data_IF_296977096902
#
_entry.id   IF_296977096902
#
_cell.length_a   1.000
_cell.length_b   1.000
_cell.length_c   1.000
_cell.angle_alpha   90.00
_cell.angle_beta   90.00
_cell.angle_gamma   90.00
#
_symmetry.space_group_name_H-M   'P 1'
#
loop_
_entity.id
_entity.type
_entity.pdbx_description
1 polymer ?
#
# COMPACT_ATOMS: atom_id res chain seq x y z
N UNK A 1 27.83 60.65 -17.68
CA UNK A 1 27.86 60.46 -16.52
C UNK A 1 26.81 59.43 -16.46
N UNK A 2 27.21 58.03 -16.17
CA UNK A 2 26.20 56.78 -16.47
C UNK A 2 25.73 56.42 -14.72
N UNK A 3 24.83 56.94 -14.52
CA UNK A 3 23.88 56.77 -12.77
C UNK A 3 23.80 55.04 -12.92
N UNK A 4 24.13 54.52 -12.65
CA UNK A 4 23.68 53.03 -12.16
C UNK A 4 22.96 53.20 -11.63
N UNK A 5 21.51 53.44 -11.32
CA UNK A 5 20.81 53.49 -10.23
C UNK A 5 20.25 52.21 -10.02
N UNK A 6 20.77 51.62 -9.10
CA UNK A 6 20.39 50.25 -8.42
C UNK A 6 19.15 49.94 -7.75
N UNK A 7 18.15 48.95 -8.22
CA UNK A 7 17.26 48.90 -8.64
C UNK A 7 16.82 47.66 -7.19
N UNK A 8 17.90 47.47 -6.06
CA UNK A 8 17.85 46.50 -5.22
C UNK A 8 16.57 46.64 -4.20
N UNK A 9 16.13 47.58 -3.59
CA UNK A 9 15.01 48.39 -2.81
C UNK A 9 13.43 47.48 -3.41
N UNK A 10 13.21 47.95 -4.50
CA UNK A 10 11.90 47.44 -5.36
C UNK A 10 11.84 45.65 -5.25
N UNK A 11 12.86 45.14 -5.52
CA UNK A 11 13.39 43.96 -6.15
C UNK A 11 13.53 43.10 -4.76
N UNK A 12 14.12 43.65 -3.74
CA UNK A 12 13.37 43.23 -2.27
C UNK A 12 12.03 42.86 -1.78
N UNK A 13 11.28 43.95 -1.97
CA UNK A 13 10.02 44.18 -1.76
C UNK A 13 8.91 42.82 -2.50
N UNK A 14 9.21 42.53 -3.52
CA UNK A 14 8.47 42.01 -4.42
C UNK A 14 8.92 40.74 -4.20
N UNK A 15 10.41 40.25 -3.69
CA UNK A 15 10.88 39.02 -3.22
C UNK A 15 10.18 38.68 -1.93
N UNK A 16 10.18 39.09 -0.93
CA UNK A 16 9.74 39.66 0.27
C UNK A 16 8.07 38.90 0.19
N UNK A 17 7.31 39.25 -0.35
CA UNK A 17 6.27 39.07 -1.01
C UNK A 17 5.56 37.82 -1.59
N UNK A 18 6.40 37.54 -2.58
CA UNK A 18 6.48 36.28 -3.15
C UNK A 18 6.99 35.27 -2.53
N UNK A 19 7.81 34.96 -1.69
CA UNK A 19 8.15 34.51 -0.39
C UNK A 19 7.33 34.28 0.88
N UNK A 20 6.38 34.87 0.85
CA UNK A 20 5.36 34.93 1.87
C UNK A 20 3.99 34.24 1.54
N UNK A 21 4.01 34.66 0.20
CA UNK A 21 2.76 33.81 -0.72
C UNK A 21 2.86 32.50 -0.82
N UNK A 22 4.31 32.09 -0.80
CA UNK A 22 4.37 30.61 -1.29
C UNK A 22 4.73 30.39 0.01
N UNK A 23 5.10 30.49 0.72
CA UNK A 23 4.67 29.95 2.62
C UNK A 23 3.42 30.11 3.17
N UNK A 24 2.42 30.85 2.24
CA UNK A 24 1.61 30.62 2.79
C UNK A 24 0.77 29.45 2.28
N UNK A 25 0.86 29.35 1.16
CA UNK A 25 0.24 28.41 -0.25
C UNK A 25 0.93 26.87 0.25
N UNK A 26 2.03 26.55 0.63
CA UNK A 26 2.75 25.13 1.34
C UNK A 26 2.21 25.53 2.37
N UNK A 27 1.76 25.95 3.48
CA UNK A 27 1.40 25.93 4.43
C UNK A 27 -0.14 25.25 4.39
N UNK A 28 -1.14 26.12 3.65
CA UNK A 28 -2.14 25.95 3.04
C UNK A 28 -2.05 24.17 2.46
N UNK A 29 -1.31 23.95 1.61
CA UNK A 29 -1.03 22.42 1.66
C UNK A 29 -0.57 21.35 2.27
N UNK A 30 0.12 21.33 3.39
CA UNK A 30 0.67 20.73 4.41
C UNK A 30 -0.59 20.40 5.29
N UNK A 31 -1.49 21.19 5.64
CA UNK A 31 -2.88 21.06 6.22
C UNK A 31 -3.55 20.71 5.73
N UNK A 32 -4.09 20.81 4.40
CA UNK A 32 -5.07 20.13 3.60
C UNK A 32 -4.85 18.65 2.70
N UNK A 33 -3.81 18.50 2.68
CA UNK A 33 -2.96 17.10 2.23
C UNK A 33 -2.89 16.65 3.37
N UNK A 34 -3.39 15.17 3.51
CA UNK A 34 -3.50 14.07 4.59
C UNK A 34 -1.62 13.54 4.51
N UNK A 35 -0.55 13.97 5.21
CA UNK A 35 0.02 13.22 4.89
C UNK A 35 0.22 11.55 5.55
N UNK A 36 0.11 10.50 4.92
CA UNK A 36 0.21 9.49 5.60
C UNK A 36 1.32 8.55 5.39
N UNK A 37 1.80 8.03 6.17
CA UNK A 37 3.27 7.39 6.11
C UNK A 37 2.31 5.50 6.16
N UNK A 38 2.96 5.40 4.83
CA UNK A 38 2.23 3.96 4.72
C UNK A 38 3.51 2.79 4.98
N UNK A 39 3.62 2.13 5.66
CA UNK A 39 4.39 0.89 6.02
C UNK A 39 3.91 -0.57 5.17
N UNK A 40 4.83 -0.45 4.13
CA UNK A 40 4.23 -1.71 3.23
C UNK A 40 5.30 -2.60 3.49
N UNK A 41 4.33 -3.85 4.26
CA UNK A 41 5.49 -5.06 4.63
C UNK A 41 5.26 -5.67 3.06
N UNK A 42 6.69 -6.83 3.30
CA UNK A 42 6.90 -7.71 2.19
C UNK A 42 6.25 -8.88 2.29
N UNK A 43 4.95 -8.58 2.63
CA UNK A 43 3.86 -9.70 2.95
C UNK A 43 2.95 -9.57 1.34
N UNK A 44 3.63 -10.11 0.70
CA UNK A 44 2.98 -10.80 -0.70
C UNK A 44 2.00 -11.75 -0.54
N UNK A 45 0.70 -11.58 -0.98
CA UNK A 45 0.06 -12.54 -0.48
C UNK A 45 -0.26 -13.32 -1.41
N UNK A 46 0.26 -14.97 -1.25
CA UNK A 46 0.16 -15.76 -2.45
C UNK A 46 -0.81 -15.78 -3.58
N UNK A 47 -1.48 -15.00 -3.62
CA UNK A 47 -3.45 -15.30 -3.86
C UNK A 47 -3.22 -13.50 -4.89
N UNK A 48 -2.18 -13.11 -4.51
CA UNK A 48 -2.07 -12.03 -5.52
C UNK A 48 -1.16 -12.17 -6.89
N UNK A 49 -1.89 -12.79 -7.84
CA UNK A 49 -1.13 -12.99 -9.02
C UNK A 49 -1.51 -11.17 -10.25
N UNK A 50 -0.41 -11.30 -11.10
CA UNK A 50 -0.41 -10.49 -11.98
C UNK A 50 -2.36 -10.08 -12.10
N UNK A 51 -3.09 -10.94 -12.59
CA UNK A 51 -4.22 -10.40 -13.08
C UNK A 51 -5.03 -9.52 -12.26
N UNK A 52 -4.81 -9.46 -10.53
CA UNK A 52 -5.40 -8.56 -9.54
C UNK A 52 -4.43 -7.46 -9.68
N UNK A 53 -3.35 -7.34 -10.21
CA UNK A 53 -2.22 -5.67 -9.87
C UNK A 53 -3.08 -5.41 -11.29
N UNK A 54 -3.17 -5.95 -12.15
CA UNK A 54 -3.46 -5.21 -13.86
C UNK A 54 -5.08 -4.46 -13.31
N UNK A 55 -6.05 -5.44 -12.49
CA UNK A 55 -7.41 -4.98 -12.30
C UNK A 55 -7.19 -3.41 -11.58
N UNK A 56 -6.20 -3.44 -10.47
CA UNK A 56 -6.00 -2.30 -9.63
C UNK A 56 -5.03 -1.32 -10.44
N UNK A 57 -4.37 -1.44 -11.58
CA UNK A 57 -3.65 -0.42 -12.42
C UNK A 57 -5.12 -0.14 -13.18
N UNK A 58 -5.58 -1.05 -13.55
CA UNK A 58 -7.13 -0.01 -14.54
C UNK A 58 -8.10 0.65 -13.70
N UNK A 59 -8.54 0.14 -12.35
CA UNK A 59 -9.66 0.62 -11.76
C UNK A 59 -8.59 2.22 -11.02
N UNK A 60 -7.22 2.38 -10.59
CA UNK A 60 -6.73 3.41 -10.37
C UNK A 60 -6.48 4.69 -11.70
N UNK A 61 -6.46 3.83 -12.92
CA UNK A 61 -6.71 4.79 -14.48
C UNK A 61 -8.02 5.17 -14.65
N UNK A 62 -9.20 4.45 -14.12
CA UNK A 62 -10.78 4.77 -13.94
C UNK A 62 -10.69 5.78 -13.20
N UNK A 63 -10.19 6.09 -11.96
CA UNK A 63 -10.29 6.95 -11.22
C UNK A 63 -9.86 8.10 -11.41
N UNK A 64 -8.68 8.02 -11.86
CA UNK A 64 -8.35 9.27 -12.72
C UNK A 64 -8.77 9.58 -13.60
N UNK A 65 -9.30 9.17 -14.81
CA UNK A 65 -10.01 10.07 -15.51
C UNK A 65 -11.02 9.80 -14.96
N UNK A 66 -12.05 9.53 -14.25
CA UNK A 66 -13.40 10.02 -13.82
C UNK A 66 -13.25 11.08 -12.41
N UNK A 67 -11.97 11.54 -12.35
CA UNK A 67 -11.53 12.88 -11.63
C UNK A 67 -11.91 13.91 -12.93
N UNK A 68 -11.28 13.47 -14.13
CA UNK A 68 -11.14 14.85 -14.94
C UNK A 68 -12.21 14.98 -15.80
N UNK A 69 -13.25 13.60 -15.99
CA UNK A 69 -14.19 13.76 -17.21
C UNK A 69 -15.56 14.02 -15.66
N UNK A 70 -15.60 14.12 -14.53
CA UNK A 70 -16.51 14.38 -13.46
C UNK A 70 -18.08 13.11 -14.15
N UNK A 71 -17.62 11.42 -14.60
CA UNK A 71 -17.90 10.86 -14.72
C UNK A 71 -17.50 9.10 -13.72
N UNK A 72 -17.78 9.02 -12.56
CA UNK A 72 -17.56 7.81 -11.93
C UNK A 72 -18.03 6.28 -11.80
N UNK A 73 -18.83 6.29 -13.21
CA UNK A 73 -19.33 5.01 -13.54
C UNK A 73 -18.56 3.64 -13.99
N UNK A 74 -17.83 4.13 -14.53
CA UNK A 74 -16.14 3.12 -15.36
C UNK A 74 -15.54 2.86 -13.83
N UNK A 75 -15.23 3.64 -13.06
CA UNK A 75 -14.22 3.65 -11.66
C UNK A 75 -14.89 2.49 -11.17
N UNK A 76 -16.76 3.17 -10.68
CA UNK A 76 -17.04 1.75 -9.77
C UNK A 76 -17.65 0.52 -10.69
N UNK A 77 -17.28 0.09 -11.91
CA UNK A 77 -17.31 -0.90 -12.79
C UNK A 77 -16.11 -1.94 -12.66
N UNK A 78 -14.88 -0.51 -12.57
CA UNK A 78 -13.29 -1.39 -12.37
C UNK A 78 -13.13 -1.96 -10.87
N UNK A 79 -13.85 -1.11 -10.12
CA UNK A 79 -13.62 -1.47 -8.91
C UNK A 79 -14.63 -2.80 -8.27
N UNK A 80 -15.28 -2.79 -9.06
CA UNK A 80 -16.60 -4.14 -8.90
C UNK A 80 -15.19 -5.26 -9.50
N UNK A 81 -14.96 -5.33 -10.53
CA UNK A 81 -14.27 -5.93 -11.09
C UNK A 81 -12.56 -6.14 -10.13
N UNK A 82 -12.33 -5.78 -9.69
CA UNK A 82 -11.08 -5.99 -8.84
C UNK A 82 -11.75 -6.65 -7.58
N UNK A 83 -12.70 -6.23 -7.09
CA UNK A 83 -13.35 -7.34 -5.84
C UNK A 83 -13.90 -8.62 -6.85
N UNK A 84 -14.18 -8.78 -7.93
CA UNK A 84 -14.44 -10.22 -8.17
C UNK A 84 -12.90 -10.85 -8.37
N UNK A 85 -12.29 -10.40 -9.00
CA UNK A 85 -10.89 -10.64 -9.05
C UNK A 85 -10.46 -10.99 -8.00
N UNK A 86 -10.20 -10.18 -6.94
CA UNK A 86 -9.27 -10.67 -5.46
C UNK A 86 -10.38 -12.19 -4.58
N UNK A 87 -11.94 -11.76 -4.93
CA UNK A 87 -12.75 -12.95 -4.61
C UNK A 87 -12.48 -14.28 -4.74
N UNK A 88 -12.24 -14.88 -6.15
CA UNK A 88 -12.01 -15.33 -7.78
C UNK A 88 -10.23 -16.13 -7.16
N UNK A 89 -8.97 -15.27 -7.31
CA UNK A 89 -8.04 -15.59 -6.79
C UNK A 89 -7.92 -16.25 -5.33
N UNK A 90 -8.20 -16.05 -4.34
CA UNK A 90 -9.21 -16.24 -3.27
C UNK A 90 -9.53 -17.69 -3.02
N UNK A 91 -10.65 -17.95 -4.02
CA UNK A 91 -11.16 -19.30 -4.10
C UNK A 91 -9.82 -20.58 -4.23
N UNK A 92 -9.62 -19.53 -5.76
CA UNK A 92 -8.49 -20.76 -6.73
C UNK A 92 -7.09 -20.71 -5.56
N UNK A 93 -6.84 -20.27 -4.11
CA UNK A 93 -5.78 -20.65 -3.72
C UNK A 93 -6.25 -21.37 -2.82
N UNK A 94 -7.54 -20.87 -2.06
CA UNK A 94 -8.17 -22.09 -1.38
C UNK A 94 -8.64 -23.39 -1.52
N UNK A 95 -8.71 -23.72 -2.85
CA UNK A 95 -8.81 -25.05 -3.77
C UNK A 95 -7.55 -25.45 -3.42
N UNK A 96 -6.56 -24.80 -4.36
CA UNK A 96 -5.11 -25.23 -3.84
C UNK A 96 -4.91 -25.77 -2.93
N UNK A 97 -5.02 -24.89 -1.65
CA UNK A 97 -4.45 -25.62 -0.51
C UNK A 97 -5.53 -26.92 0.29
N UNK A 98 -6.58 -26.59 -0.16
CA UNK A 98 -7.19 -27.93 0.62
C UNK A 98 -6.77 -29.44 -0.25
N UNK A 99 -6.23 -29.24 -1.66
CA UNK A 99 -5.93 -30.02 -2.28
C UNK A 99 -4.81 -30.78 -1.86
N UNK A 100 -4.14 -29.27 -1.52
CA UNK A 100 -2.89 -30.11 -0.92
C UNK A 100 -2.53 -30.65 0.63
N UNK A 101 -3.78 -30.36 1.13
CA UNK A 101 -4.04 -30.92 2.55
C UNK A 101 -4.76 -32.22 2.71
N UNK A 102 -5.30 -32.28 1.48
CA UNK A 102 -6.14 -34.07 0.96
C UNK A 102 -5.06 -35.11 0.92
N UNK A 103 -3.68 -35.04 -0.20
CA UNK A 103 -3.19 -35.50 -0.61
C UNK A 103 -1.76 -35.90 -0.23
N UNK A 104 -1.66 -35.02 1.28
CA UNK A 104 -0.24 -34.98 1.32
C UNK A 104 -0.06 -35.30 3.33
N UNK A 105 1.22 -36.00 3.60
CA UNK A 105 1.60 -36.15 5.07
C UNK A 105 1.96 -35.09 5.85
N UNK A 106 1.50 -35.36 6.95
CA UNK A 106 1.80 -34.29 8.21
C UNK A 106 2.93 -32.91 7.57
N UNK A 107 4.08 -33.71 7.32
CA UNK A 107 5.30 -32.85 6.63
C UNK A 107 5.02 -31.44 5.83
N UNK A 108 3.93 -32.14 4.62
CA UNK A 108 3.54 -31.22 3.80
C UNK A 108 2.54 -30.38 4.33
N UNK A 109 1.68 -30.03 5.40
CA UNK A 109 1.28 -29.62 6.32
C UNK A 109 1.84 -28.38 6.55
N UNK A 110 3.25 -29.12 7.47
CA UNK A 110 3.91 -27.96 8.07
C UNK A 110 4.93 -27.45 7.18
N UNK A 111 4.98 -27.61 5.99
CA UNK A 111 5.49 -26.63 4.69
C UNK A 111 4.38 -25.71 4.43
N UNK A 112 3.36 -25.94 4.29
CA UNK A 112 2.33 -25.38 3.72
C UNK A 112 1.90 -24.15 4.74
N UNK A 113 2.02 -24.55 5.87
CA UNK A 113 1.24 -23.85 7.48
C UNK A 113 2.86 -22.66 7.09
N UNK A 114 4.00 -23.31 7.04
CA UNK A 114 5.28 -22.23 6.86
C UNK A 114 5.42 -21.43 6.02
N UNK A 115 4.72 -21.57 4.63
CA UNK A 115 4.36 -21.00 3.47
C UNK A 115 2.97 -19.46 3.79
N UNK A 116 2.46 -20.01 4.38
CA UNK A 116 0.98 -19.09 4.97
C UNK A 116 1.43 -18.10 5.83
N UNK A 117 2.18 -18.77 6.67
CA UNK A 117 2.74 -17.16 7.66
C UNK A 117 3.73 -16.93 7.69
N UNK A 118 4.53 -17.14 6.41
CA UNK A 118 6.50 -16.52 6.29
C UNK A 118 6.87 -17.27 7.69
N UNK A 119 6.16 -18.12 8.27
CA UNK A 119 6.92 -18.01 9.22
C UNK A 119 8.69 -18.91 9.20
N UNK A 120 9.54 -17.81 9.94
CA UNK A 120 10.79 -18.43 10.26
C UNK A 120 11.32 -18.64 11.37
N UNK A 121 11.62 -19.65 11.98
CA UNK A 121 12.13 -20.18 12.98
C UNK A 121 13.26 -19.37 13.42
N UNK A 122 13.45 -18.71 14.91
CA UNK A 122 14.17 -17.60 14.82
C UNK A 122 15.68 -18.34 15.07
N UNK A 123 16.81 -17.41 15.13
CA UNK A 123 18.14 -18.50 15.33
C UNK A 123 18.22 -18.96 16.82
N UNK A 124 18.29 -20.05 16.82
CA UNK A 124 18.16 -20.89 18.42
C UNK A 124 18.73 -19.97 19.32
N UNK A 125 18.59 -18.76 20.89
CA UNK A 125 19.01 -19.00 21.42
C UNK A 125 18.57 -17.33 21.96
N UNK A 126 17.86 -16.52 21.52
CA UNK A 126 17.21 -15.57 22.22
C UNK A 126 15.80 -14.93 21.76
N UNK A 127 15.24 -15.28 23.12
CA UNK A 127 13.64 -14.94 23.33
C UNK A 127 13.14 -14.58 24.77
N UNK A 128 12.93 -13.85 24.79
CA UNK A 128 12.35 -13.03 25.89
C UNK A 128 10.80 -13.15 26.10
N UNK A 129 10.46 -13.17 27.40
CA UNK A 129 8.91 -13.56 27.17
C UNK A 129 8.11 -12.27 26.74
N UNK A 130 8.71 -11.00 26.59
CA UNK A 130 7.79 -9.94 26.00
C UNK A 130 7.72 -10.30 24.82
N UNK A 131 8.39 -10.21 24.01
CA UNK A 131 8.65 -10.40 22.50
C UNK A 131 7.86 -11.80 22.10
N UNK A 132 7.25 -12.72 22.97
CA UNK A 132 6.06 -13.29 22.43
C UNK A 132 4.40 -13.41 22.55
N UNK A 133 4.26 -12.49 22.94
CA UNK A 133 2.99 -11.72 23.03
C UNK A 133 2.86 -11.08 21.93
N UNK A 134 4.23 -10.13 21.07
CA UNK A 134 4.06 -9.27 19.51
C UNK A 134 4.07 -10.72 18.67
N UNK A 135 4.35 -11.60 18.81
CA UNK A 135 4.93 -12.61 17.85
C UNK A 135 3.26 -13.77 17.82
N UNK A 136 2.77 -13.59 18.51
CA UNK A 136 1.23 -14.31 18.48
C UNK A 136 0.49 -13.27 17.71
N UNK A 137 0.76 -11.86 18.22
CA UNK A 137 -0.07 -10.64 17.33
C UNK A 137 0.48 -11.24 15.45
N UNK A 138 1.82 -11.26 15.66
CA UNK A 138 1.85 -11.14 14.46
C UNK A 138 1.44 -12.54 13.53
N UNK A 139 1.26 -13.52 13.90
CA UNK A 139 0.84 -14.54 13.86
C UNK A 139 -0.85 -14.83 12.90
N UNK A 140 -1.09 -14.07 13.92
CA UNK A 140 -2.86 -13.85 14.11
C UNK A 140 -3.18 -13.01 12.96
N UNK A 141 -2.56 -11.62 12.72
CA UNK A 141 -2.96 -10.47 11.85
C UNK A 141 -2.01 -10.93 10.48
N UNK A 142 -1.13 -12.19 10.14
CA UNK A 142 -0.70 -12.95 9.25
C UNK A 142 -1.86 -13.72 8.96
N UNK A 143 -2.34 -14.24 9.68
CA UNK A 143 -3.19 -15.22 9.04
C UNK A 143 -4.65 -14.83 8.92
N UNK A 144 -5.30 -13.94 9.25
CA UNK A 144 -5.92 -12.97 8.94
C UNK A 144 -6.36 -12.29 7.59
N UNK A 145 -4.80 -11.96 7.12
CA UNK A 145 -4.61 -11.85 5.42
C UNK A 145 -4.64 -12.76 4.52
N UNK A 146 -4.77 -14.37 4.70
CA UNK A 146 -4.40 -14.80 4.18
C UNK A 146 -5.66 -16.06 3.78
N UNK A 147 -6.67 -16.05 4.68
CA UNK A 147 -7.91 -16.23 4.26
C UNK A 147 -8.94 -15.44 4.00
#
# INVERSE_FOLDING_TARGET
MTRTGTCSGAAHDVSEFTEAVVGFIGKLVDDTIPRITIKMFSNQKPWVDRTIREALKSCTAAYNAGIISANMDEYKSAAYGVRKAVREAKRRYGKKLETQFQQSGSRFLWQGLRTITDYRSPPSGLMSADESGERAEYILRSLRGYI
#
